data_IF_999400117137
#
_entry.id   IF_999400117137
#
_cell.length_a   1.000
_cell.length_b   1.000
_cell.length_c   1.000
_cell.angle_alpha   90.00
_cell.angle_beta   90.00
_cell.angle_gamma   90.00
#
_symmetry.space_group_name_H-M   'P 1'
#
loop_
_entity.id
_entity.type
_entity.pdbx_description
1 polymer ?
#
# COMPACT_ATOMS: atom_id res chain seq x y z
N UNK A 1 10.92 -20.89 -8.37
CA UNK A 1 11.10 -19.46 -8.44
C UNK A 1 10.57 -18.21 -6.85
N UNK A 2 11.02 -17.33 -6.70
CA UNK A 2 10.34 -16.54 -5.68
C UNK A 2 8.93 -16.12 -6.44
N UNK A 3 7.91 -15.96 -5.76
CA UNK A 3 6.75 -14.97 -6.06
C UNK A 3 7.11 -13.60 -6.71
N UNK A 4 6.40 -12.79 -7.45
CA UNK A 4 6.34 -11.85 -7.58
C UNK A 4 6.32 -11.14 -6.46
N UNK A 5 6.83 -9.85 -6.30
CA UNK A 5 6.52 -8.93 -4.84
C UNK A 5 5.40 -7.74 -6.11
N UNK A 6 4.49 -7.36 -5.60
CA UNK A 6 3.42 -6.33 -6.29
C UNK A 6 2.78 -4.90 -5.16
N UNK A 7 3.96 -3.71 -5.17
CA UNK A 7 3.74 -2.77 -4.30
C UNK A 7 2.77 -1.64 -4.41
N UNK A 8 1.63 -1.67 -3.52
CA UNK A 8 1.07 -0.58 -3.25
C UNK A 8 1.20 0.38 -2.37
N UNK A 9 1.75 2.08 -3.72
CA UNK A 9 1.78 2.78 -2.26
C UNK A 9 0.05 3.43 -1.89
N UNK A 10 0.81 4.39 -0.78
CA UNK A 10 -0.40 5.36 0.21
C UNK A 10 -0.21 6.83 -0.79
N UNK A 11 -0.83 7.29 -0.33
CA UNK A 11 -1.84 8.67 -0.59
C UNK A 11 -0.24 9.28 -0.73
N UNK A 12 0.03 10.61 -1.41
CA UNK A 12 1.67 11.17 -1.95
C UNK A 12 2.40 10.72 -2.44
N UNK A 13 2.27 9.04 -2.45
CA UNK A 13 3.67 8.46 -2.78
C UNK A 13 3.90 8.16 -4.09
N UNK A 14 5.12 8.00 -4.69
CA UNK A 14 4.80 7.18 -6.01
C UNK A 14 6.29 6.38 -6.00
N UNK A 15 6.37 5.61 -7.51
CA UNK A 15 7.25 4.34 -6.84
C UNK A 15 8.73 5.19 -6.33
N UNK A 16 9.01 5.50 -6.20
CA UNK A 16 10.32 6.52 -5.88
C UNK A 16 10.89 6.13 -4.30
N UNK A 17 9.24 6.17 -3.29
CA UNK A 17 9.60 6.05 -2.21
C UNK A 17 9.78 4.50 -1.91
N UNK A 18 9.82 3.87 -2.79
CA UNK A 18 9.76 2.23 -2.23
C UNK A 18 10.36 1.56 -3.33
N UNK A 19 11.52 2.23 -4.18
CA UNK A 19 12.62 2.05 -4.87
C UNK A 19 13.85 0.93 -3.97
N UNK A 20 14.15 1.89 -2.97
CA UNK A 20 15.02 0.91 -1.69
C UNK A 20 14.04 -0.27 -1.26
N UNK A 21 13.29 -0.93 -1.23
CA UNK A 21 12.74 -1.73 -0.68
C UNK A 21 12.73 -2.67 -2.00
N UNK A 22 12.43 -2.00 -3.12
CA UNK A 22 12.40 -3.01 -4.41
C UNK A 22 13.97 -3.86 -4.39
N UNK A 23 14.50 -2.61 -4.33
CA UNK A 23 16.43 -3.05 -4.76
C UNK A 23 16.54 -4.11 -3.26
N UNK A 24 16.05 -3.85 -2.09
CA UNK A 24 16.42 -4.83 -0.73
C UNK A 24 16.05 -6.39 -1.08
N UNK A 25 14.62 -6.55 -2.18
CA UNK A 25 13.95 -7.33 -2.18
C UNK A 25 14.88 -8.07 -3.45
N UNK A 26 15.58 -7.26 -4.29
CA UNK A 26 15.86 -7.86 -5.73
C UNK A 26 17.14 -8.82 -5.27
N UNK A 27 17.83 -8.06 -3.96
CA UNK A 27 19.46 -8.64 -3.19
C UNK A 27 18.41 -10.24 -2.55
N UNK A 28 17.58 -10.02 -2.05
CA UNK A 28 16.76 -11.29 -1.64
C UNK A 28 16.43 -12.26 -2.52
N UNK A 29 16.33 -12.20 -3.84
CA UNK A 29 16.32 -13.02 -4.90
C UNK A 29 14.92 -13.27 -5.56
N UNK A 30 14.20 -12.17 -5.25
CA UNK A 30 13.00 -11.51 -5.60
C UNK A 30 13.16 -10.86 -7.34
N UNK A 31 13.00 -11.78 -8.18
CA UNK A 31 13.05 -11.35 -9.93
C UNK A 31 12.22 -10.24 -10.13
N UNK A 32 11.18 -9.93 -9.54
CA UNK A 32 10.07 -8.98 -9.85
C UNK A 32 9.25 -8.30 -8.20
N UNK A 33 10.27 -7.16 -8.58
CA UNK A 33 9.35 -6.60 -7.42
C UNK A 33 9.26 -5.47 -8.03
N UNK A 34 7.77 -5.28 -8.35
CA UNK A 34 6.68 -3.98 -8.90
C UNK A 34 6.37 -3.08 -8.27
N UNK A 35 6.72 -1.87 -8.24
CA UNK A 35 5.69 -0.89 -7.80
C UNK A 35 4.87 -0.33 -8.81
N UNK A 36 3.44 0.14 -8.37
CA UNK A 36 2.73 0.48 -9.39
C UNK A 36 2.32 1.76 -8.82
N UNK A 37 1.28 2.85 -9.24
CA UNK A 37 1.29 4.01 -8.98
C UNK A 37 -0.27 4.20 -9.11
N UNK A 38 -0.55 5.34 -8.08
CA UNK A 38 -2.54 5.46 -8.02
C UNK A 38 -2.47 6.23 -9.40
N UNK A 39 -3.47 6.32 -9.91
CA UNK A 39 -3.62 7.40 -10.71
C UNK A 39 -3.87 9.09 -10.47
N UNK A 40 -4.56 9.62 -9.23
CA UNK A 40 -4.89 10.07 -9.13
C UNK A 40 -3.43 11.12 -8.54
N UNK A 41 -2.61 10.81 -8.39
CA UNK A 41 -1.33 10.75 -7.22
C UNK A 41 -0.66 12.07 -8.01
N UNK A 42 -0.77 13.76 -7.65
CA UNK A 42 -0.53 14.88 -8.46
C UNK A 42 -0.92 15.50 -9.45
N UNK A 43 -2.23 14.88 -9.47
CA UNK A 43 -3.14 15.37 -10.69
C UNK A 43 -3.44 16.50 -9.76
N UNK A 44 -4.62 17.35 -10.78
CA UNK A 44 -5.37 18.35 -10.61
C UNK A 44 -6.50 18.92 -10.89
N UNK A 45 -7.73 19.46 -10.89
CA UNK A 45 -8.97 19.75 -11.55
C UNK A 45 -8.94 20.01 -13.02
N UNK A 46 -9.36 19.72 -13.85
CA UNK A 46 -11.14 19.49 -13.47
C UNK A 46 -11.18 17.93 -13.90
N UNK A 47 -9.83 17.22 -14.19
CA UNK A 47 -9.71 15.98 -14.52
C UNK A 47 -9.29 15.12 -13.50
N UNK A 48 -9.66 15.26 -12.30
CA UNK A 48 -9.17 14.10 -11.14
C UNK A 48 -9.80 13.15 -11.08
N UNK A 49 -8.57 12.11 -11.25
CA UNK A 49 -9.25 10.54 -11.05
C UNK A 49 -9.87 10.39 -9.79
N UNK A 50 -10.59 9.36 -9.69
CA UNK A 50 -11.27 8.96 -8.72
C UNK A 50 -10.84 7.77 -8.03
N UNK A 51 -11.13 7.56 -6.30
CA UNK A 51 -10.71 6.17 -5.76
C UNK A 51 -11.50 4.82 -6.65
N UNK A 52 -12.05 4.94 -7.38
CA UNK A 52 -12.41 4.37 -8.11
C UNK A 52 -11.87 3.56 -9.15
N UNK A 53 -11.13 4.84 -9.58
CA UNK A 53 -10.20 5.18 -11.29
C UNK A 53 -8.25 4.13 -10.63
N UNK A 54 -8.10 4.81 -9.61
CA UNK A 54 -6.98 3.88 -8.67
C UNK A 54 -7.24 2.67 -8.63
N UNK A 55 -8.14 1.84 -8.46
CA UNK A 55 -8.78 0.50 -7.86
C UNK A 55 -9.02 0.14 -9.21
N UNK A 56 -9.28 0.26 -10.10
CA UNK A 56 -9.58 -0.18 -11.60
C UNK A 56 -8.06 -0.18 -12.18
N UNK A 57 -7.07 1.04 -11.96
CA UNK A 57 -5.59 1.34 -12.63
C UNK A 57 -5.01 0.11 -12.17
N UNK A 58 -4.87 -0.36 -10.61
CA UNK A 58 -4.00 -0.42 -9.75
C UNK A 58 -4.40 -2.63 -10.07
N UNK A 59 -5.86 -2.69 -10.42
CA UNK A 59 -6.27 -4.41 -10.98
C UNK A 59 -6.08 -4.57 -12.01
N UNK A 60 -5.82 -3.52 -12.96
CA UNK A 60 -5.43 -3.86 -14.50
C UNK A 60 -3.59 -4.27 -14.56
N UNK A 61 -3.13 -3.29 -13.41
CA UNK A 61 -1.63 -3.63 -13.56
C UNK A 61 -1.10 -4.47 -12.37
N UNK A 62 -1.88 -5.29 -11.42
CA UNK A 62 -1.47 -6.54 -10.84
C UNK A 62 -2.22 -7.56 -11.58
N UNK A 63 -3.25 -7.16 -12.44
CA UNK A 63 -3.95 -8.57 -12.92
C UNK A 63 -2.99 -8.92 -14.40
N UNK A 64 -1.85 -7.88 -14.97
CA UNK A 64 -0.82 -8.63 -15.72
C UNK A 64 0.61 -9.31 -14.84
N UNK A 65 0.79 -8.40 -13.74
CA UNK A 65 1.60 -9.14 -12.81
C UNK A 65 1.61 -10.57 -12.43
N UNK A 66 -0.11 -10.77 -12.12
CA UNK A 66 -0.32 -12.18 -11.75
C UNK A 66 -0.22 -12.98 -12.92
N UNK A 67 -0.38 -12.83 -13.94
CA UNK A 67 -0.39 -13.86 -15.02
C UNK A 67 0.86 -13.57 -16.00
N UNK A 68 1.94 -13.08 -15.70
CA UNK A 68 3.45 -13.25 -15.55
C UNK A 68 4.15 -13.64 -14.88
N UNK A 69 3.48 -13.97 -13.04
CA UNK A 69 3.72 -14.57 -12.40
C UNK A 69 3.50 -15.83 -12.60
N UNK A 70 2.27 -16.59 -12.96
CA UNK A 70 2.49 -18.04 -13.22
C UNK A 70 1.95 -18.69 -12.08
N UNK A 71 2.43 -19.91 -11.71
CA UNK A 71 2.04 -20.52 -10.47
C UNK A 71 3.20 -20.23 -9.48
N UNK A 72 4.47 -19.40 -9.50
CA UNK A 72 4.85 -18.33 -8.88
C UNK A 72 4.11 -17.80 -7.70
N UNK A 73 3.11 -17.02 -8.03
CA UNK A 73 2.22 -16.03 -7.39
C UNK A 73 2.37 -14.97 -7.18
N UNK A 74 1.73 -14.15 -6.31
CA UNK A 74 1.93 -13.05 -6.17
C UNK A 74 2.07 -12.46 -4.86
N UNK A 75 2.89 -11.86 -4.18
CA UNK A 75 2.66 -10.98 -2.57
C UNK A 75 1.87 -9.70 -3.15
N UNK A 76 0.98 -9.51 -2.53
CA UNK A 76 0.58 -8.00 -2.83
C UNK A 76 1.16 -7.22 -1.19
N UNK A 77 1.71 -6.65 -1.47
CA UNK A 77 2.08 -5.18 -0.36
C UNK A 77 1.61 -4.11 -0.48
N UNK A 78 1.17 -3.16 0.70
CA UNK A 78 0.34 -2.45 0.61
C UNK A 78 0.39 -1.42 1.57
N UNK A 79 0.90 -0.53 1.34
CA UNK A 79 1.32 0.52 2.53
C UNK A 79 0.04 1.50 2.78
N UNK A 80 0.09 2.32 4.04
CA UNK A 80 -1.43 3.28 4.37
C UNK A 80 -2.71 2.83 3.57
N UNK A 81 -3.35 3.79 2.84
CA UNK A 81 -4.04 3.86 1.97
C UNK A 81 -4.70 2.71 0.89
N UNK A 82 -3.05 2.40 0.33
CA UNK A 82 -2.82 1.70 -0.57
C UNK A 82 -3.20 0.09 0.04
N UNK A 83 -3.71 -0.32 1.00
CA UNK A 83 -4.09 -1.26 1.98
C UNK A 83 -5.84 -1.15 1.80
N UNK A 84 -6.82 0.23 1.34
CA UNK A 84 -7.99 0.65 0.65
C UNK A 84 -7.78 -0.70 -0.85
N UNK A 85 -6.69 0.47 -1.62
CA UNK A 85 -7.11 0.53 -2.66
C UNK A 85 -6.39 -0.59 -2.99
N UNK A 86 -5.50 -1.99 -2.89
CA UNK A 86 -4.98 -2.84 -3.18
C UNK A 86 -5.45 -3.72 -2.93
N UNK A 87 -6.44 -4.14 -1.96
CA UNK A 87 -7.38 -4.96 -1.07
C UNK A 87 -8.66 -4.88 -2.35
N UNK A 88 -9.20 -3.98 -2.34
CA UNK A 88 -10.04 -3.81 -3.53
C UNK A 88 -10.17 -4.45 -5.19
N UNK A 89 -8.80 -3.94 -5.33
CA UNK A 89 -8.03 -4.45 -7.10
C UNK A 89 -8.02 -5.69 -6.76
N UNK A 90 -7.72 -6.98 -5.76
CA UNK A 90 -7.63 -7.93 -5.69
C UNK A 90 -8.83 -8.64 -6.10
N UNK A 91 -10.02 -7.93 -6.46
CA UNK A 91 -11.21 -9.28 -7.08
C UNK A 91 -10.82 -9.95 -8.19
N UNK A 92 -11.12 -11.24 -7.91
CA UNK A 92 -10.66 -12.70 -8.75
C UNK A 92 -9.22 -12.94 -9.02
N UNK A 93 -8.82 -12.32 -8.29
CA UNK A 93 -6.87 -12.05 -8.76
C UNK A 93 -6.35 -13.07 -7.37
N UNK A 94 -7.14 -13.36 -6.14
CA UNK A 94 -6.56 -14.22 -5.64
C UNK A 94 -6.69 -16.03 -6.18
N UNK A 95 -5.10 -17.03 -5.55
CA UNK A 95 -5.36 -17.81 -6.18
C UNK A 95 -6.50 -19.44 -6.20
N UNK A 96 -7.68 -18.99 -5.29
CA UNK A 96 -8.93 -19.73 -4.88
C UNK A 96 -9.81 -19.42 -6.27
N UNK A 97 -9.76 -18.10 -6.44
CA UNK A 97 -10.84 -17.52 -7.59
C UNK A 97 -10.23 -17.87 -9.16
N UNK A 98 -9.11 -17.58 -8.93
CA UNK A 98 -7.98 -17.86 -10.24
C UNK A 98 -8.24 -19.89 -10.40
N UNK A 99 -7.92 -19.87 -9.81
CA UNK A 99 -7.77 -21.54 -10.03
C UNK A 99 -9.95 -22.24 -10.24
N UNK A 100 -10.59 -21.39 -9.38
CA UNK A 100 -11.93 -21.97 -9.82
C UNK A 100 -12.54 -21.64 -11.41
N UNK A 101 -11.73 -20.01 -11.88
CA UNK A 101 -11.70 -19.83 -12.84
C UNK A 101 -11.42 -20.90 -13.87
N UNK A 102 -10.23 -21.67 -14.07
CA UNK A 102 -9.36 -22.15 -14.88
C UNK A 102 -8.07 -21.81 -14.81
N UNK A 103 -7.38 -20.63 -14.51
CA UNK A 103 -6.14 -20.26 -14.59
C UNK A 103 -5.30 -20.16 -13.31
N UNK A 104 -3.87 -20.31 -13.60
CA UNK A 104 -2.37 -20.46 -13.06
C UNK A 104 -2.80 -19.16 -11.88
N UNK A 105 -1.96 -19.95 -11.07
CA UNK A 105 -1.67 -18.72 -9.89
C UNK A 105 -2.57 -17.79 -9.33
N UNK A 106 -1.71 -16.09 -9.20
CA UNK A 106 -2.50 -15.27 -8.44
C UNK A 106 -1.48 -14.84 -6.89
N UNK A 107 -2.34 -13.91 -6.80
CA UNK A 107 -2.08 -13.19 -4.91
C UNK A 107 -2.01 -14.43 -3.94
N UNK A 108 -1.49 -14.93 -3.51
CA UNK A 108 -1.39 -15.73 -2.70
C UNK A 108 -1.56 -15.48 -0.75
N UNK A 109 -0.37 -13.91 -1.10
CA UNK A 109 -0.78 -14.06 0.01
C UNK A 109 -0.90 -11.94 0.24
N UNK A 110 -1.07 -11.33 1.01
CA UNK A 110 -1.21 -10.12 1.41
C UNK A 110 -0.13 -9.45 2.59
N UNK A 111 0.38 -8.36 2.62
CA UNK A 111 1.28 -7.56 3.50
C UNK A 111 1.14 -6.14 3.50
N UNK A 112 0.32 -5.83 4.57
CA UNK A 112 0.09 -4.62 5.03
C UNK A 112 1.10 -3.87 5.60
N UNK A 113 1.61 -2.95 5.32
CA UNK A 113 2.93 -1.86 5.63
C UNK A 113 2.06 -0.60 6.29
N UNK A 114 1.98 -0.34 8.09
CA UNK A 114 0.87 0.68 8.42
C UNK A 114 -0.18 0.78 7.28
N UNK A 115 -1.28 -0.21 7.34
CA UNK A 115 -1.68 0.31 6.28
C UNK A 115 -3.36 0.49 6.85
N UNK A 116 -4.17 1.32 5.48
CA UNK A 116 -6.16 1.54 6.28
C UNK A 116 -6.01 0.02 5.93
N UNK A 117 -6.82 -0.83 6.65
CA UNK A 117 -7.92 -1.72 6.38
C UNK A 117 -9.42 -1.32 6.26
N UNK A 118 -10.16 -1.37 5.31
CA UNK A 118 -11.32 -1.01 5.56
C UNK A 118 -12.44 -2.50 5.59
N UNK A 119 -13.63 -2.36 6.16
CA UNK A 119 -14.65 -3.34 5.71
C UNK A 119 -15.70 -2.70 4.36
N UNK A 120 -16.05 -3.57 3.96
CA UNK A 120 -17.21 -3.56 3.16
C UNK A 120 -18.09 -2.62 3.23
N UNK A 121 -18.31 -1.08 2.69
CA UNK A 121 -19.25 -0.19 3.38
C UNK A 121 -18.85 1.12 3.83
N UNK A 122 -17.63 0.92 4.45
CA UNK A 122 -16.46 1.76 4.82
C UNK A 122 -16.59 2.90 3.75
N UNK A 123 -16.06 4.39 3.78
CA UNK A 123 -15.87 4.97 3.15
C UNK A 123 -14.76 6.34 3.60
N UNK A 124 -13.62 6.28 3.12
CA UNK A 124 -12.25 7.30 3.72
C UNK A 124 -12.90 8.61 3.43
N UNK A 125 -12.52 8.97 4.68
CA UNK A 125 -13.02 10.00 5.00
C UNK A 125 -11.66 11.24 4.75
N UNK A 126 -12.20 12.45 4.77
CA UNK A 126 -10.56 13.36 6.09
C UNK A 126 -10.24 13.26 7.07
N UNK A 127 -8.96 13.19 7.34
CA UNK A 127 -8.24 12.87 8.46
C UNK A 127 -7.64 13.77 8.90
N UNK A 128 -7.18 14.84 10.27
CA UNK A 128 -7.08 15.70 10.67
C UNK A 128 -4.93 15.95 9.99
N UNK A 129 -4.72 15.12 9.51
CA UNK A 129 -3.04 14.70 8.91
C UNK A 129 -3.08 15.58 7.45
N UNK A 130 -4.79 15.63 6.44
CA UNK A 130 -5.01 15.84 5.06
C UNK A 130 -5.18 18.05 5.06
N UNK A 131 -4.59 18.24 4.34
CA UNK A 131 -4.55 20.16 4.55
C UNK A 131 -4.92 20.29 3.12
N UNK A 132 -6.55 20.30 2.69
CA UNK A 132 -6.87 20.91 1.42
C UNK A 132 -6.94 22.41 1.02
N UNK A 133 -5.79 22.68 -0.34
CA UNK A 133 -6.46 23.52 -0.93
C UNK A 133 -7.05 23.83 -2.20
N UNK A 134 -8.56 24.44 -1.42
CA UNK A 134 -9.68 24.71 -2.05
C UNK A 134 -8.97 25.42 -3.17
N UNK A 135 -8.39 26.29 -3.77
CA UNK A 135 -8.18 26.98 -4.66
C UNK A 135 -6.86 25.51 -5.71
N UNK A 136 -6.71 24.76 -5.78
CA UNK A 136 -6.01 23.60 -6.62
C UNK A 136 -6.91 22.45 -6.21
N UNK A 137 -7.80 22.77 -5.88
CA UNK A 137 -8.85 20.74 -5.86
C UNK A 137 -7.97 19.61 -4.94
N UNK A 138 -7.12 19.77 -4.43
CA UNK A 138 -6.07 19.38 -3.54
C UNK A 138 -6.14 18.77 -2.32
N UNK A 139 -5.43 17.82 -1.75
CA UNK A 139 -5.44 17.61 -0.47
C UNK A 139 -3.37 17.19 -0.27
N UNK A 140 -2.66 17.71 0.51
CA UNK A 140 -1.41 17.55 0.97
C UNK A 140 -0.85 16.93 2.87
N UNK A 141 -0.23 16.20 2.75
CA UNK A 141 0.14 15.99 4.05
C UNK A 141 0.41 17.30 4.93
N UNK A 142 -0.39 17.56 6.41
CA UNK A 142 0.06 18.30 7.42
C UNK A 142 1.71 17.90 7.78
N UNK A 143 2.70 18.60 7.76
CA UNK A 143 4.27 18.59 8.31
C UNK A 143 4.62 17.36 8.03
N UNK A 144 4.80 16.84 6.68
CA UNK A 144 5.02 15.78 6.12
C UNK A 144 6.56 15.12 7.01
N UNK A 145 7.19 16.28 7.59
CA UNK A 145 8.36 16.03 7.81
C UNK A 145 8.47 15.05 9.42
N UNK A 146 7.23 15.72 10.43
CA UNK A 146 6.88 15.25 11.42
C UNK A 146 6.24 13.96 11.75
N UNK A 147 5.22 14.04 10.58
CA UNK A 147 4.30 13.16 10.65
C UNK A 147 4.17 11.60 9.88
N UNK A 148 5.61 11.80 8.00
CA UNK A 148 5.68 10.66 8.08
C UNK A 148 7.12 10.16 8.02
N UNK A 149 8.02 10.98 8.24
CA UNK A 149 9.48 11.07 8.09
C UNK A 149 10.31 11.52 9.22
N UNK A 150 9.92 11.38 10.23
CA UNK A 150 10.26 11.78 11.59
C UNK A 150 11.26 10.36 12.48
N UNK A 151 11.66 9.68 11.66
CA UNK A 151 12.35 8.57 12.23
C UNK A 151 13.07 8.56 11.30
N UNK A 152 13.47 9.22 10.83
CA UNK A 152 14.78 9.25 9.04
C UNK A 152 15.62 10.82 9.28
N UNK A 153 16.83 10.37 8.91
CA UNK A 153 17.84 11.70 9.24
C UNK A 153 17.54 12.80 8.61
N UNK A 154 17.37 14.19 9.17
CA UNK A 154 16.67 15.07 8.66
C UNK A 154 17.31 15.53 6.90
N UNK A 155 17.85 15.02 6.91
CA UNK A 155 18.62 15.85 5.74
C UNK A 155 17.70 14.60 4.86
N UNK A 156 17.85 13.59 4.51
CA UNK A 156 16.86 12.56 4.05
C UNK A 156 15.64 12.26 4.01
N UNK A 157 15.18 12.94 5.08
CA UNK A 157 13.84 13.06 5.37
C UNK A 157 13.22 14.35 4.21
N UNK A 158 13.82 15.37 4.22
CA UNK A 158 13.85 16.25 3.10
C UNK A 158 13.87 15.99 1.45
N UNK A 159 14.62 15.26 1.44
CA UNK A 159 14.86 14.55 0.16
C UNK A 159 13.76 13.87 -0.25
N UNK A 160 13.17 12.64 0.52
CA UNK A 160 12.17 12.02 0.08
C UNK A 160 10.74 12.91 0.42
N UNK A 161 10.27 13.92 1.37
CA UNK A 161 9.05 14.68 1.08
C UNK A 161 9.04 15.69 0.22
N UNK A 162 9.83 15.64 -0.63
CA UNK A 162 10.19 16.72 -1.79
C UNK A 162 9.71 15.62 -3.24
N UNK A 163 9.40 14.03 -2.73
CA UNK A 163 9.45 12.65 -3.82
C UNK A 163 7.40 12.98 -3.83
N UNK A 164 7.02 13.82 -2.39
CA UNK A 164 5.31 13.47 -2.24
C UNK A 164 4.79 14.51 -3.63
N UNK A 165 3.72 13.91 -3.52
CA UNK A 165 2.96 14.79 -4.54
C UNK A 165 1.27 15.23 -3.87
N UNK A 166 0.83 15.91 -4.54
CA UNK A 166 -0.68 16.13 -3.73
C UNK A 166 -1.82 15.22 -4.10
N UNK A 167 -2.90 14.93 -4.23
CA UNK A 167 -3.84 14.19 -4.31
C UNK A 167 -5.77 14.72 -4.44
N UNK A 168 -5.84 14.16 -5.23
CA UNK A 168 -7.60 15.11 -5.23
C UNK A 168 -8.16 15.21 -3.64
N UNK A 169 -9.01 16.36 -3.83
CA UNK A 169 -9.82 16.76 -2.64
C UNK A 169 -10.68 16.31 -2.49
N UNK A 170 -11.46 15.66 -3.94
CA UNK A 170 -12.71 14.99 -3.83
C UNK A 170 -12.46 13.82 -4.71
N UNK A 171 -14.06 12.84 -4.41
CA UNK A 171 -13.74 11.79 -5.29
C UNK A 171 -13.32 10.81 -4.98
N UNK A 172 -13.19 10.14 -3.13
CA UNK A 172 -12.70 9.37 -2.63
C UNK A 172 -13.70 8.96 -1.46
N UNK A 173 -14.51 9.81 -1.24
CA UNK A 173 -15.29 9.57 -0.40
C UNK A 173 -16.48 8.65 -0.70
N UNK A 174 -16.48 7.43 -0.95
CA UNK A 174 -17.02 6.29 -1.54
C UNK A 174 -17.04 4.66 -0.86
N UNK A 175 -18.12 4.14 -0.88
CA UNK A 175 -17.92 2.85 -0.20
C UNK A 175 -17.09 2.04 -0.93
N UNK A 176 -16.33 1.16 0.07
CA UNK A 176 -15.43 0.10 -0.29
C UNK A 176 -16.28 -0.81 -0.98
N UNK A 177 -16.38 -1.67 -1.80
CA UNK A 177 -17.23 -2.83 -2.28
C UNK A 177 -16.57 -4.15 -2.23
N UNK A 178 -15.27 -4.43 -2.24
CA UNK A 178 -14.57 -5.98 -2.11
C UNK A 178 -12.98 -5.82 -0.95
N UNK A 179 -13.10 -6.30 0.00
CA UNK A 179 -12.25 -6.63 0.51
C UNK A 179 -11.10 -7.46 0.30
N UNK A 180 -9.92 -7.97 -0.44
CA UNK A 180 -8.92 -9.06 -0.64
C UNK A 180 -8.68 -9.66 0.46
N UNK A 181 -8.36 -8.99 1.85
CA UNK A 181 -8.49 -9.65 2.58
C UNK A 181 -9.16 -10.60 3.35
N UNK A 182 -10.07 -10.63 2.79
CA UNK A 182 -11.53 -11.72 2.84
C UNK A 182 -10.80 -13.24 2.18
N UNK A 183 -10.39 -12.92 1.26
CA UNK A 183 -9.94 -14.01 0.36
C UNK A 183 -8.87 -14.59 0.20
N UNK A 184 -7.77 -13.40 0.62
CA UNK A 184 -6.14 -14.20 0.73
C UNK A 184 -5.69 -13.47 2.13
N UNK A 185 -4.80 -14.74 2.89
CA UNK A 185 -4.21 -14.59 3.86
C UNK A 185 -3.36 -13.34 4.05
N UNK A 186 -3.35 -13.01 5.00
CA UNK A 186 -2.82 -11.46 5.39
C UNK A 186 -1.49 -11.44 6.64
N UNK A 187 -0.85 -10.56 6.70
CA UNK A 187 -0.24 -10.41 7.43
C UNK A 187 0.53 -8.70 7.84
N UNK A 188 0.29 -8.37 8.70
CA UNK A 188 0.23 -6.60 8.78
C UNK A 188 1.36 -6.53 9.70
N UNK A 189 2.63 -5.44 9.21
CA UNK A 189 3.58 -5.30 9.57
C UNK A 189 2.88 -3.43 10.20
N UNK A 190 2.75 -3.56 11.73
CA UNK A 190 2.91 -2.61 12.64
C UNK A 190 3.78 -1.41 12.87
N UNK A 191 3.85 -0.05 12.49
CA UNK A 191 5.36 0.63 12.77
C UNK A 191 4.56 1.32 14.15
N UNK A 192 5.16 1.25 15.44
CA UNK A 192 4.91 1.39 16.51
C UNK A 192 5.12 3.01 16.69
N UNK A 193 5.44 3.93 16.40
CA UNK A 193 6.07 4.98 16.12
C UNK A 193 5.33 6.27 15.28
N UNK A 194 4.43 5.33 14.59
CA UNK A 194 3.61 5.73 13.85
C UNK A 194 2.82 7.05 13.90
N UNK A 195 3.02 8.14 13.64
CA UNK A 195 2.04 9.47 13.85
C UNK A 195 0.99 9.90 12.71
N UNK A 196 0.47 9.08 12.06
CA UNK A 196 -0.65 9.32 10.96
C UNK A 196 -1.73 7.85 11.72
N UNK A 197 -1.22 7.01 11.92
CA UNK A 197 -2.13 5.51 12.17
C UNK A 197 -1.43 5.20 13.57
N UNK A 198 -1.69 5.60 14.66
CA UNK A 198 -1.41 4.97 16.21
C UNK A 198 -1.54 3.94 15.84
N UNK A 199 -0.39 2.98 17.34
CA UNK A 199 -0.33 1.63 17.10
C UNK A 199 -1.72 0.90 17.59
N UNK A 200 -2.94 1.59 18.26
CA UNK A 200 -4.10 0.99 18.64
C UNK A 200 -4.80 1.00 17.45
N UNK A 201 -4.84 2.04 16.63
CA UNK A 201 -5.48 2.05 15.71
C UNK A 201 -4.91 1.21 14.15
N UNK A 202 -4.22 1.00 14.19
CA UNK A 202 -3.31 -0.36 13.40
C UNK A 202 -3.37 -1.85 13.98
N UNK A 203 -3.81 -1.81 15.34
CA UNK A 203 -4.08 -3.16 15.95
C UNK A 203 -5.59 -3.40 15.37
N UNK A 204 -6.61 -2.67 15.63
CA UNK A 204 -7.64 -2.80 15.20
C UNK A 204 -7.52 -2.95 13.81
N UNK A 205 -6.97 -2.34 12.95
CA UNK A 205 -7.12 -2.89 11.47
C UNK A 205 -6.87 -4.37 11.15
N UNK A 206 -5.38 -4.34 11.85
CA UNK A 206 -5.14 -6.18 11.82
C UNK A 206 -6.01 -6.76 12.10
N UNK A 207 -7.08 -6.43 13.11
CA UNK A 207 -7.34 -7.80 13.94
C UNK A 207 -8.87 -8.08 12.74
N UNK A 208 -9.44 -7.09 12.34
CA UNK A 208 -10.55 -6.68 11.38
C UNK A 208 -10.26 -7.29 10.08
N UNK A 209 -8.98 -7.40 9.44
CA UNK A 209 -8.21 -8.58 8.14
C UNK A 209 -8.24 -10.06 9.04
N UNK A 210 -8.14 -10.55 10.37
CA UNK A 210 -7.39 -11.36 10.62
C UNK A 210 -5.98 -11.94 10.31
N UNK A 211 -5.54 -10.44 10.32
CA UNK A 211 -3.99 -10.41 10.31
C UNK A 211 -3.38 -11.05 11.27
N UNK A 212 -2.11 -12.19 11.18
CA UNK A 212 -1.06 -11.57 12.33
C UNK A 212 -0.54 -10.49 12.35
N UNK A 213 0.28 -9.79 13.52
CA UNK A 213 0.92 -8.86 13.40
C UNK A 213 2.47 -9.04 13.60
N UNK A 214 3.13 -8.49 13.10
CA UNK A 214 4.57 -8.12 12.96
C UNK A 214 4.91 -6.67 13.39
N UNK A 215 5.59 -6.55 14.28
CA UNK A 215 5.32 -5.14 15.13
C UNK A 215 7.32 -4.74 14.68
N UNK A 216 6.83 -3.61 14.10
CA UNK A 216 8.14 -2.88 13.70
C UNK A 216 8.79 -1.97 14.76
N UNK A 217 9.73 -2.12 15.79
CA UNK A 217 10.21 -1.23 17.03
C UNK A 217 10.75 -0.09 16.72
N UNK A 218 10.11 1.12 16.92
CA UNK A 218 10.76 2.30 16.86
C UNK A 218 10.61 3.23 14.96
N UNK A 219 9.35 1.57 14.41
CA UNK A 219 9.37 2.55 12.82
C UNK A 219 7.93 3.47 13.14
N UNK A 220 8.69 4.94 12.22
CA UNK A 220 7.43 5.33 12.37
C UNK A 220 6.26 5.06 10.83
N UNK A 221 5.57 6.09 10.10
CA UNK A 221 4.85 5.77 9.15
C UNK A 221 5.36 5.31 7.90
N UNK A 222 6.85 6.07 7.42
CA UNK A 222 7.59 5.11 6.23
C UNK A 222 8.70 4.35 6.43
N UNK A 223 8.04 3.16 7.01
CA UNK A 223 8.82 2.01 7.31
C UNK A 223 10.12 1.56 6.23
N UNK A 224 9.35 1.40 4.70
CA UNK A 224 9.99 0.83 3.92
C UNK A 224 10.95 1.77 3.25
N UNK A 225 11.70 3.05 4.05
CA UNK A 225 12.59 3.74 4.18
C UNK A 225 13.49 3.60 5.19
N UNK A 226 12.79 3.64 6.50
CA UNK A 226 13.57 3.33 7.78
C UNK A 226 14.41 2.80 8.23
N UNK A 227 13.30 1.61 7.56
CA UNK A 227 13.73 -0.13 8.52
C UNK A 227 14.06 -0.72 7.39
N UNK A 228 14.23 -0.58 6.19
CA UNK A 228 13.84 -1.44 4.69
C UNK A 228 14.97 -2.65 4.56
N UNK A 229 15.35 -2.85 5.44
CA UNK A 229 15.95 -4.39 5.56
C UNK A 229 15.12 -5.48 6.63
N UNK A 230 14.73 -4.68 7.48
CA UNK A 230 13.45 -5.06 8.25
C UNK A 230 12.35 -5.84 7.21
N UNK A 231 11.95 -5.02 6.93
CA UNK A 231 10.44 -4.39 5.82
C UNK A 231 10.71 -5.32 4.46
N UNK A 232 11.94 -5.47 4.13
CA UNK A 232 11.84 -6.75 3.02
C UNK A 232 12.35 -8.19 3.82
N UNK A 233 12.87 -8.28 4.77
CA UNK A 233 13.30 -10.10 5.68
C UNK A 233 11.56 -10.00 5.75
N UNK A 234 10.71 -9.59 6.66
CA UNK A 234 9.61 -9.76 6.52
C UNK A 234 8.62 -10.60 5.35
N UNK A 235 8.83 -9.47 4.22
CA UNK A 235 8.28 -9.81 3.42
C UNK A 235 8.69 -11.22 2.52
N UNK A 236 9.83 -11.33 2.80
CA UNK A 236 10.76 -12.49 2.53
C UNK A 236 10.20 -13.61 3.20
N UNK A 237 10.03 -13.89 4.08
CA UNK A 237 9.38 -14.70 5.01
C UNK A 237 7.78 -15.18 4.77
N UNK A 238 7.51 -14.35 3.57
CA UNK A 238 6.03 -14.79 3.06
C UNK A 238 6.04 -15.48 1.65
N UNK A 239 7.62 -15.52 0.70
CA UNK A 239 7.36 -16.20 -0.04
C UNK A 239 7.90 -17.93 0.22
N UNK A 240 7.93 -18.22 1.14
CA UNK A 240 8.22 -19.72 1.70
C UNK A 240 6.89 -20.52 1.77
#
# INVERSE_FOLDING_TARGET
MKPAVFIVPGSYEGPKVFEPLADALRRRGFTTAHITSLKSTGTKPPDNPTLDDDIAAVAQDLSSVVDRAGEQGVIAVMHSVGGVIGSAALEGLGCSARKAAGKVGGVRKIVFIAASVFQQGMEPGLLPFMVVNEAEGTHTCRDPLTMLFHDIPADEAKAWARQLQPQPATGWAKPVKYCGWMDVPSVYILCEQDRLLPESLQEARAAAAGSDIVRLVGAGHMAQLSQTEEVARIISMQAE
#
